data_IF_660676731510
#
_entry.id   IF_660676731510
#
_cell.length_a   1.000
_cell.length_b   1.000
_cell.length_c   1.000
_cell.angle_alpha   90.00
_cell.angle_beta   90.00
_cell.angle_gamma   90.00
#
_symmetry.space_group_name_H-M   'P 1'
#
loop_
_entity.id
_entity.type
_entity.pdbx_description
1 polymer ?
#
# COMPACT_ATOMS: atom_id res chain seq x y z
N UNK A 1 -46.66 30.09 38.03
CA UNK A 1 -46.02 29.08 38.82
C UNK A 1 -45.67 28.27 38.26
N UNK A 2 -46.14 27.52 37.06
CA UNK A 2 -45.48 26.47 36.46
C UNK A 2 -44.63 26.74 35.33
N UNK A 3 -43.82 27.64 35.67
CA UNK A 3 -43.33 28.38 34.08
C UNK A 3 -41.77 28.01 34.39
N UNK A 4 -41.40 27.39 35.44
CA UNK A 4 -40.52 26.85 35.46
C UNK A 4 -39.83 25.38 34.82
N UNK A 5 -40.95 24.69 34.90
CA UNK A 5 -40.92 23.69 34.53
C UNK A 5 -40.24 23.46 32.94
N UNK A 6 -40.47 24.70 32.28
CA UNK A 6 -39.91 24.18 30.76
C UNK A 6 -38.45 24.53 30.84
N UNK A 7 -37.89 25.29 31.71
CA UNK A 7 -36.36 25.38 31.58
C UNK A 7 -35.64 24.16 31.92
N UNK A 8 -35.86 23.66 32.44
CA UNK A 8 -35.31 22.19 33.04
C UNK A 8 -35.33 21.35 31.68
N UNK A 9 -36.17 20.93 30.85
CA UNK A 9 -36.42 19.90 29.75
C UNK A 9 -35.86 20.35 28.99
N UNK A 10 -35.38 21.83 28.30
CA UNK A 10 -34.14 21.94 27.49
C UNK A 10 -33.07 21.74 27.65
N UNK A 11 -32.69 21.82 28.88
CA UNK A 11 -31.40 21.51 29.70
C UNK A 11 -30.88 20.45 29.23
N UNK A 12 -31.73 19.13 29.48
CA UNK A 12 -31.81 18.05 29.72
C UNK A 12 -32.04 17.66 28.28
N UNK A 13 -32.55 18.28 26.99
CA UNK A 13 -32.50 17.57 25.92
C UNK A 13 -31.11 18.73 24.95
N UNK A 14 -30.81 18.95 25.44
CA UNK A 14 -29.60 19.81 25.27
C UNK A 14 -28.24 18.99 25.19
N UNK A 15 -28.25 18.44 26.65
CA UNK A 15 -27.33 17.01 26.79
C UNK A 15 -27.42 16.31 25.71
N UNK A 16 -28.32 16.08 25.69
CA UNK A 16 -28.89 14.68 24.81
C UNK A 16 -28.35 14.74 23.38
N UNK A 17 -28.65 15.80 22.89
CA UNK A 17 -28.35 15.81 21.25
C UNK A 17 -26.97 16.19 21.17
N UNK A 18 -26.17 16.48 22.18
CA UNK A 18 -24.43 16.92 22.30
C UNK A 18 -23.99 15.74 22.34
N UNK A 19 -24.90 14.68 23.25
CA UNK A 19 -24.05 13.07 23.28
C UNK A 19 -24.35 12.67 21.66
N UNK A 20 -25.67 13.08 20.95
CA UNK A 20 -25.74 12.53 19.88
C UNK A 20 -25.00 12.42 18.78
N UNK A 21 -24.92 13.62 18.89
CA UNK A 21 -24.01 14.14 17.75
C UNK A 21 -22.56 13.76 17.75
N UNK A 22 -22.05 13.66 19.12
CA UNK A 22 -20.72 13.16 19.21
C UNK A 22 -20.38 12.01 19.08
N UNK A 23 -21.25 11.39 19.24
CA UNK A 23 -21.64 9.62 18.84
C UNK A 23 -21.93 9.24 17.01
N UNK A 24 -22.40 9.94 16.34
CA UNK A 24 -22.76 10.30 15.55
C UNK A 24 -21.44 10.23 14.54
N UNK A 25 -20.57 11.58 15.09
CA UNK A 25 -19.21 11.78 14.70
C UNK A 25 -18.27 10.87 14.70
N UNK A 26 -18.23 10.32 16.04
CA UNK A 26 -17.47 8.62 15.99
C UNK A 26 -17.52 7.86 15.33
N UNK A 27 -18.97 7.36 14.86
CA UNK A 27 -19.04 6.76 14.22
C UNK A 27 -18.63 6.68 12.93
N UNK A 28 -18.73 8.27 11.73
CA UNK A 28 -18.78 8.54 10.73
C UNK A 28 -17.48 8.31 10.48
N UNK A 29 -16.41 8.67 11.69
CA UNK A 29 -14.59 9.07 11.50
C UNK A 29 -14.47 7.01 11.71
N UNK A 30 -14.84 6.39 12.73
CA UNK A 30 -14.79 4.95 12.04
C UNK A 30 -14.68 3.92 11.20
N UNK A 31 -15.96 4.64 10.62
CA UNK A 31 -16.46 4.15 9.27
C UNK A 31 -15.30 4.42 8.03
N UNK A 32 -15.45 5.80 7.94
CA UNK A 32 -14.69 6.43 6.92
C UNK A 32 -12.74 5.96 6.98
N UNK A 33 -12.79 5.84 8.41
CA UNK A 33 -11.04 5.20 8.70
C UNK A 33 -11.21 3.88 7.74
N UNK A 34 -12.10 2.85 7.80
CA UNK A 34 -11.88 1.33 7.67
C UNK A 34 -12.11 1.32 6.23
N UNK A 35 -12.72 2.95 5.54
CA UNK A 35 -12.64 2.37 4.16
C UNK A 35 -11.22 2.84 2.88
N UNK A 36 -10.36 3.17 4.37
CA UNK A 36 -8.90 3.68 3.81
C UNK A 36 -8.40 2.56 3.25
N UNK A 37 -8.68 1.74 2.13
CA UNK A 37 -8.27 1.10 1.51
C UNK A 37 -7.63 -0.20 1.82
N UNK A 38 -8.31 -1.21 2.16
CA UNK A 38 -7.82 -2.36 2.34
C UNK A 38 -7.20 -3.00 1.62
N UNK A 39 -7.00 -2.35 0.28
CA UNK A 39 -6.66 -2.87 -0.83
C UNK A 39 -4.85 -2.60 -0.77
N UNK A 40 -4.45 -1.63 -0.18
CA UNK A 40 -3.44 -1.53 -0.24
C UNK A 40 -2.54 -2.42 1.25
N UNK A 41 -3.16 -2.51 2.04
CA UNK A 41 -2.78 -3.28 3.61
C UNK A 41 -2.47 -4.73 2.51
N UNK A 42 -3.11 -5.24 1.66
CA UNK A 42 -3.20 -6.39 1.91
C UNK A 42 -1.47 -7.03 1.39
N UNK A 43 -0.77 -6.11 0.52
CA UNK A 43 0.74 -6.12 0.13
C UNK A 43 1.13 -6.09 1.53
N UNK A 44 0.97 -7.39 2.11
CA UNK A 44 1.87 -7.69 3.63
C UNK A 44 3.24 -7.03 3.04
N UNK A 45 3.55 -6.26 3.73
CA UNK A 45 4.90 -6.24 4.41
C UNK A 45 5.34 -7.26 4.60
N UNK A 46 6.35 -8.09 4.66
CA UNK A 46 6.56 -9.51 4.92
C UNK A 46 7.37 -8.72 6.67
N UNK A 47 6.12 -8.79 7.11
CA UNK A 47 6.78 -8.36 8.73
C UNK A 47 8.56 -9.36 8.86
N UNK A 48 9.41 -8.44 9.30
CA UNK A 48 10.35 -8.43 9.70
C UNK A 48 10.76 -10.08 10.33
N UNK A 49 9.94 -10.33 10.11
CA UNK A 49 10.05 -11.50 11.06
C UNK A 49 11.00 -12.57 10.34
N UNK A 50 11.82 -12.25 9.01
CA UNK A 50 12.48 -12.61 8.55
C UNK A 50 11.78 -14.06 7.91
N UNK A 51 10.97 -14.58 8.02
CA UNK A 51 10.70 -15.98 7.74
C UNK A 51 10.25 -15.66 6.47
N UNK A 52 10.86 -15.44 5.99
CA UNK A 52 10.51 -15.42 4.37
C UNK A 52 10.48 -16.54 3.58
N UNK A 53 9.36 -17.21 3.66
CA UNK A 53 9.33 -18.34 3.31
C UNK A 53 9.60 -18.27 2.20
N UNK A 54 9.13 -17.12 1.58
CA UNK A 54 8.91 -17.47 0.06
C UNK A 54 9.90 -16.69 -0.41
N UNK A 55 11.39 -17.70 -1.45
CA UNK A 55 12.41 -17.04 -1.49
C UNK A 55 12.02 -16.36 -3.11
N UNK A 56 12.31 -15.20 -3.47
CA UNK A 56 12.08 -14.83 -4.62
C UNK A 56 13.76 -14.94 -5.55
N UNK A 57 12.81 -15.30 -6.98
CA UNK A 57 13.65 -15.41 -8.07
C UNK A 57 14.15 -14.90 -8.43
N UNK A 58 13.77 -13.30 -8.56
CA UNK A 58 14.18 -12.57 -9.38
C UNK A 58 13.67 -11.04 -8.38
N UNK A 59 14.19 -9.99 -9.01
CA UNK A 59 14.23 -8.75 -8.07
C UNK A 59 13.82 -7.40 -9.17
N UNK A 60 12.88 -6.83 -8.99
CA UNK A 60 12.94 -5.75 -9.79
C UNK A 60 13.10 -4.46 -8.44
N UNK A 61 14.34 -3.58 -8.97
CA UNK A 61 14.20 -2.18 -7.96
C UNK A 61 14.27 -1.29 -8.98
N UNK A 62 13.48 0.01 -8.48
CA UNK A 62 13.47 1.17 -9.08
C UNK A 62 13.68 2.08 -7.93
N UNK A 63 14.82 2.85 -8.98
CA UNK A 63 15.33 3.86 -8.38
C UNK A 63 14.84 5.43 -8.68
N UNK A 64 14.47 6.30 -7.74
CA UNK A 64 14.84 7.60 -8.19
C UNK A 64 15.80 8.66 -8.53
N UNK A 65 16.01 8.85 -9.21
CA UNK A 65 17.32 10.07 -9.89
C UNK A 65 17.07 11.50 -9.11
N UNK A 66 17.33 12.23 -8.52
CA UNK A 66 16.61 13.21 -7.98
C UNK A 66 16.89 14.52 -8.59
N UNK A 67 18.03 14.34 -9.46
CA UNK A 67 18.85 15.47 -10.07
C UNK A 67 17.74 15.57 -11.42
N UNK A 68 17.46 13.95 -12.11
CA UNK A 68 16.20 14.79 -13.13
C UNK A 68 15.14 14.02 -12.94
N UNK A 69 14.85 13.96 -11.72
CA UNK A 69 13.61 13.47 -11.37
C UNK A 69 12.78 12.16 -12.15
N UNK A 70 13.81 11.22 -12.61
CA UNK A 70 13.66 10.10 -13.61
C UNK A 70 13.58 8.80 -12.69
N UNK A 71 13.20 7.83 -13.60
CA UNK A 71 12.70 6.79 -12.29
C UNK A 71 13.99 5.74 -13.71
N UNK A 72 14.50 4.81 -12.58
CA UNK A 72 15.28 3.78 -13.64
C UNK A 72 14.65 2.49 -13.02
N UNK A 73 14.63 1.15 -13.72
CA UNK A 73 14.45 -0.27 -13.25
C UNK A 73 15.75 -1.09 -13.23
N UNK A 74 15.97 -1.62 -12.83
CA UNK A 74 17.04 -2.72 -12.33
C UNK A 74 16.55 -4.01 -12.04
N UNK A 75 17.13 -5.02 -13.04
CA UNK A 75 16.37 -6.35 -12.36
C UNK A 75 17.61 -7.04 -12.20
N UNK A 76 17.42 -7.53 -10.60
CA UNK A 76 18.56 -8.69 -10.14
C UNK A 76 19.86 -7.47 -9.55
N UNK A 77 19.43 -6.44 -9.78
CA UNK A 77 20.63 -5.92 -9.31
C UNK A 77 21.55 -5.21 -10.09
N UNK A 78 21.26 -5.67 -11.58
CA UNK A 78 22.49 -5.34 -12.68
C UNK A 78 22.54 -3.53 -12.44
N UNK A 79 23.43 -3.38 -12.71
CA UNK A 79 23.74 -1.09 -12.79
C UNK A 79 23.12 -0.66 -13.71
N UNK A 80 22.65 -2.00 -15.38
CA UNK A 80 22.30 -1.05 -16.07
C UNK A 80 20.71 -1.32 -16.35
N UNK A 81 19.86 -0.36 -16.52
CA UNK A 81 18.96 -0.25 -16.21
C UNK A 81 17.88 -0.59 -17.74
N UNK A 82 17.15 -1.42 -17.42
CA UNK A 82 16.44 -1.99 -18.36
C UNK A 82 14.53 -0.63 -18.58
N UNK A 83 14.55 -0.62 -19.40
CA UNK A 83 13.32 -0.03 -19.92
C UNK A 83 12.18 -0.46 -19.57
N UNK A 84 11.34 0.39 -18.92
CA UNK A 84 10.01 -0.22 -18.12
C UNK A 84 9.00 -1.44 -19.48
N UNK A 85 9.02 -1.01 -20.64
CA UNK A 85 8.61 -2.14 -21.65
C UNK A 85 9.33 -3.48 -21.43
N UNK A 86 10.60 -3.14 -21.19
CA UNK A 86 11.12 -4.53 -21.38
C UNK A 86 11.37 -5.45 -19.86
N UNK A 87 10.73 -5.08 -18.91
CA UNK A 87 10.69 -5.61 -17.70
C UNK A 87 9.60 -6.83 -17.77
N UNK A 88 8.68 -6.79 -18.21
CA UNK A 88 7.64 -8.33 -18.25
C UNK A 88 8.47 -8.69 -18.94
N UNK A 89 9.12 -8.65 -20.36
CA UNK A 89 10.26 -10.25 -21.22
C UNK A 89 11.30 -10.21 -20.22
N UNK A 90 11.61 -9.76 -19.56
CA UNK A 90 12.95 -10.25 -18.56
C UNK A 90 12.74 -11.45 -17.52
N UNK A 91 11.17 -10.42 -17.08
CA UNK A 91 10.93 -11.67 -15.47
C UNK A 91 10.26 -12.32 -16.49
N UNK A 92 9.79 -12.59 -17.51
CA UNK A 92 8.84 -13.65 -18.13
C UNK A 92 10.54 -14.88 -18.25
N UNK A 93 11.24 -14.79 -18.70
CA UNK A 93 12.51 -15.44 -19.14
C UNK A 93 13.00 -16.06 -18.00
N UNK A 94 13.31 -14.92 -16.89
CA UNK A 94 13.35 -15.43 -15.44
C UNK A 94 12.55 -16.56 -14.38
N UNK A 95 11.38 -16.31 -14.97
CA UNK A 95 10.70 -16.94 -14.20
C UNK A 95 9.97 -18.22 -14.81
N UNK A 96 9.67 -18.30 -15.95
CA UNK A 96 9.05 -19.24 -16.62
C UNK A 96 9.65 -20.24 -16.17
N UNK A 97 10.73 -20.94 -15.86
CA UNK A 97 11.12 -22.01 -15.27
C UNK A 97 10.93 -22.51 -14.22
N UNK A 98 10.12 -21.48 -13.01
CA UNK A 98 9.40 -21.33 -11.99
C UNK A 98 8.41 -22.31 -11.44
N UNK A 99 8.26 -23.10 -10.60
CA UNK A 99 7.01 -23.46 -10.33
C UNK A 99 5.99 -22.66 -9.53
N UNK A 100 6.89 -21.60 -8.50
CA UNK A 100 6.01 -20.70 -7.79
C UNK A 100 6.68 -19.50 -8.48
N UNK A 101 6.59 -18.71 -9.62
CA UNK A 101 7.21 -17.75 -9.94
C UNK A 101 7.01 -16.58 -9.14
N UNK A 102 8.32 -16.11 -8.22
CA UNK A 102 8.26 -15.19 -7.23
C UNK A 102 9.18 -13.85 -7.45
N UNK A 103 8.63 -12.47 -7.51
CA UNK A 103 9.50 -11.50 -7.69
C UNK A 103 9.25 -10.68 -6.40
N UNK A 104 10.63 -9.56 -6.01
CA UNK A 104 10.49 -8.65 -5.24
C UNK A 104 10.56 -7.56 -5.67
N UNK A 105 10.02 -6.69 -5.17
CA UNK A 105 10.18 -5.25 -5.35
C UNK A 105 10.96 -4.40 -4.56
N UNK A 106 12.19 -3.30 -5.14
CA UNK A 106 12.59 -2.97 -3.90
C UNK A 106 12.23 -1.38 -4.66
N UNK A 107 12.03 -0.38 -3.96
CA UNK A 107 11.71 0.67 -3.97
C UNK A 107 12.34 1.67 -3.48
N UNK A 108 12.89 3.37 -3.82
CA UNK A 108 13.89 4.29 -3.34
C UNK A 108 12.32 4.66 -2.17
N UNK A 109 12.39 5.02 -1.44
CA UNK A 109 11.67 5.79 -0.27
C UNK A 109 10.94 6.83 -1.31
N UNK A 110 11.83 7.80 -1.91
CA UNK A 110 10.31 8.85 -2.82
C UNK A 110 10.77 8.51 -4.35
N UNK A 111 10.32 6.85 -4.47
CA UNK A 111 9.23 6.70 -5.59
C UNK A 111 8.14 6.08 -5.31
N UNK A 112 7.18 6.76 -5.66
CA UNK A 112 5.57 6.96 -5.81
C UNK A 112 5.29 5.72 -5.78
N UNK A 113 4.22 5.64 -5.24
CA UNK A 113 3.16 4.06 -4.63
C UNK A 113 2.50 3.65 -6.72
N UNK A 114 2.61 5.10 -7.45
CA UNK A 114 1.44 4.80 -8.66
C UNK A 114 3.43 3.53 -9.70
N UNK A 115 4.36 3.72 -9.04
CA UNK A 115 5.52 3.50 -9.87
C UNK A 115 5.80 2.00 -9.85
N UNK A 116 5.38 1.61 -8.56
CA UNK A 116 5.07 0.07 -7.86
C UNK A 116 3.96 -0.53 -8.43
N UNK A 117 3.04 0.06 -8.61
CA UNK A 117 1.87 -0.55 -8.77
C UNK A 117 2.31 -0.87 -10.54
N UNK A 118 2.66 0.17 -11.77
CA UNK A 118 2.85 -0.56 -12.68
C UNK A 118 3.85 -1.87 -12.61
N UNK A 119 4.62 -1.97 -11.80
CA UNK A 119 5.23 -2.99 -11.74
C UNK A 119 4.79 -4.28 -11.22
N UNK A 120 3.55 -3.90 -10.15
CA UNK A 120 3.05 -5.04 -9.85
C UNK A 120 1.74 -5.59 -10.54
N UNK A 121 1.17 -4.69 -11.74
CA UNK A 121 0.89 -4.80 -12.65
C UNK A 121 1.29 -6.14 -13.76
N UNK A 122 2.33 -5.72 -14.27
CA UNK A 122 2.96 -6.96 -14.52
C UNK A 122 2.99 -8.38 -13.65
N UNK A 123 2.95 -8.37 -12.81
CA UNK A 123 3.00 -9.70 -11.83
C UNK A 123 1.24 -10.05 -12.11
N UNK A 124 0.60 -9.24 -11.92
CA UNK A 124 -0.58 -9.66 -11.83
C UNK A 124 -1.53 -10.37 -13.19
N UNK A 125 -0.87 -9.71 -14.34
CA UNK A 125 -0.93 -9.95 -15.51
C UNK A 125 -0.40 -11.49 -16.32
N UNK A 126 0.97 -11.90 -15.36
CA UNK A 126 1.45 -13.01 -15.42
C UNK A 126 1.02 -14.00 -14.47
N UNK A 127 0.39 -13.82 -13.47
CA UNK A 127 0.01 -14.51 -12.11
C UNK A 127 1.28 -14.79 -11.66
N UNK A 128 2.16 -13.81 -11.28
CA UNK A 128 3.57 -13.84 -10.65
C UNK A 128 3.14 -13.74 -8.87
N UNK A 129 3.89 -14.47 -7.68
CA UNK A 129 3.67 -13.36 -7.04
C UNK A 129 4.73 -12.40 -6.53
N UNK A 130 4.41 -11.42 -5.52
CA UNK A 130 5.17 -9.97 -5.33
C UNK A 130 5.31 -10.06 -3.50
N UNK A 131 6.48 -10.15 -3.63
CA UNK A 131 7.04 -9.61 -2.72
C UNK A 131 7.74 -8.25 -2.31
N UNK A 132 7.01 -7.08 -1.57
CA UNK A 132 7.89 -5.77 -1.69
C UNK A 132 9.02 -5.41 -0.53
N UNK A 133 9.69 -5.66 -0.92
CA UNK A 133 10.97 -5.30 -0.02
C UNK A 133 10.92 -3.63 0.12
N UNK A 134 11.35 -3.68 1.33
CA UNK A 134 11.77 -2.58 1.88
C UNK A 134 13.14 -1.97 2.27
N UNK A 135 13.98 -1.19 1.83
CA UNK A 135 14.89 -0.79 2.70
C UNK A 135 15.08 -0.36 3.68
N UNK A 136 15.21 -1.41 4.61
CA UNK A 136 16.04 -0.62 6.19
C UNK A 136 16.88 0.64 6.12
N UNK A 137 16.52 1.08 6.73
CA UNK A 137 17.09 2.42 6.35
C UNK A 137 18.64 2.40 7.21
#
# INVERSE_FOLDING_TARGET
>A
MAIKRTTKVDAGFSMSSMTDIVFLLLIFFLVTSTLINPNALKLLLPKSTGQVSAKATATVSIKHWKDTDTYSYHINGNETPVRFDMIEDELIDLLQSEDDPTFSIYADETVPVGEVVKVMNIAKRNHYKVIMATSPE
#
